data_IF_675117644533
#
_entry.id   IF_675117644533
#
_cell.length_a   1.000
_cell.length_b   1.000
_cell.length_c   1.000
_cell.angle_alpha   90.00
_cell.angle_beta   90.00
_cell.angle_gamma   90.00
#
_symmetry.space_group_name_H-M   'P 1'
#
loop_
_entity.id
_entity.type
_entity.pdbx_description
1 polymer ?
#
# COMPACT_ATOMS: atom_id res chain seq x y z
N UNK A 1 7.51 0.73 -15.19
CA UNK A 1 7.65 0.43 -14.11
C UNK A 1 5.87 0.59 -13.66
N UNK A 2 5.20 -0.62 -13.66
CA UNK A 2 4.18 -0.92 -13.26
C UNK A 2 3.64 -1.02 -11.79
N UNK A 3 2.89 0.31 -11.03
CA UNK A 3 2.71 0.13 -9.95
C UNK A 3 1.18 0.06 -9.73
N UNK A 4 0.66 0.05 -8.56
CA UNK A 4 -0.58 -0.37 -8.20
C UNK A 4 -1.20 -0.02 -6.64
N UNK A 5 -2.20 0.00 -5.86
CA UNK A 5 -2.46 -0.08 -5.03
C UNK A 5 -3.86 -1.70 -4.69
N UNK A 6 -3.96 -2.14 -4.04
CA UNK A 6 -4.36 -3.34 -3.78
C UNK A 6 -5.53 -3.77 -2.53
N UNK A 7 -6.49 -3.40 -1.94
CA UNK A 7 -7.01 -4.07 -0.91
C UNK A 7 -7.14 -5.48 -1.28
N UNK A 8 -6.44 -6.35 -0.04
CA UNK A 8 -6.23 -7.93 -0.16
C UNK A 8 -7.22 -8.23 0.66
N UNK A 9 -7.83 -7.45 1.67
CA UNK A 9 -8.62 -8.21 2.78
C UNK A 9 -8.01 -9.01 3.55
N UNK A 10 -6.93 -9.86 3.42
CA UNK A 10 -6.67 -10.09 4.08
C UNK A 10 -4.96 -11.18 3.32
N UNK A 11 -4.09 -10.86 4.46
CA UNK A 11 -2.66 -11.24 3.59
C UNK A 11 -2.53 -12.79 4.53
N UNK A 12 -2.71 -13.42 5.15
CA UNK A 12 -2.90 -14.61 6.08
C UNK A 12 -3.55 -15.29 6.60
N UNK A 13 -3.96 -16.67 6.46
CA UNK A 13 -5.27 -16.92 7.08
C UNK A 13 -5.21 -16.97 8.01
N UNK A 14 -6.22 -16.98 9.15
CA UNK A 14 -6.69 -16.71 10.49
C UNK A 14 -6.45 -17.45 11.73
N UNK A 15 -6.22 -18.79 11.03
CA UNK A 15 -6.22 -20.63 11.50
C UNK A 15 -4.63 -20.99 11.50
N UNK A 16 -3.94 -20.45 12.76
CA UNK A 16 -2.58 -21.12 12.83
C UNK A 16 -3.07 -22.81 12.83
N UNK A 17 -4.00 -23.82 12.37
CA UNK A 17 -3.83 -24.95 12.26
C UNK A 17 -3.02 -25.72 11.37
N UNK A 18 -2.21 -25.42 11.70
CA UNK A 18 -0.86 -26.76 11.40
C UNK A 18 -0.92 -27.26 10.24
N UNK A 19 -0.51 -26.29 9.70
CA UNK A 19 0.66 -26.77 8.29
C UNK A 19 0.58 -25.97 6.55
N UNK A 20 0.11 -24.76 6.71
CA UNK A 20 0.44 -24.31 5.50
C UNK A 20 -0.06 -22.77 5.35
N UNK A 21 0.83 -21.57 6.19
CA UNK A 21 0.38 -20.42 5.99
C UNK A 21 0.80 -19.58 4.24
N UNK A 22 1.08 -20.42 3.18
CA UNK A 22 1.47 -20.14 2.02
C UNK A 22 0.57 -20.01 1.17
N UNK A 23 -0.53 -20.16 1.62
CA UNK A 23 -1.91 -20.26 0.15
C UNK A 23 -2.33 -19.11 -0.27
N UNK A 24 -2.63 -17.91 0.51
CA UNK A 24 -3.06 -16.57 0.40
C UNK A 24 -1.99 -15.67 -0.52
N UNK A 25 -0.44 -15.64 0.49
CA UNK A 25 0.90 -15.09 -0.57
C UNK A 25 1.23 -15.60 -1.63
N UNK A 26 0.92 -16.87 -1.61
CA UNK A 26 1.02 -17.02 -3.31
C UNK A 26 0.15 -16.91 -4.08
N UNK A 27 -1.15 -16.67 -3.99
CA UNK A 27 -2.31 -16.30 -4.87
C UNK A 27 -1.97 -14.77 -4.98
N UNK A 28 -2.42 -14.22 -4.07
CA UNK A 28 -1.72 -12.69 -4.02
C UNK A 28 -0.41 -12.29 -4.95
N UNK A 29 0.88 -13.21 -4.96
CA UNK A 29 1.77 -12.81 -5.68
C UNK A 29 2.00 -13.80 -7.24
N UNK A 30 0.85 -14.69 -7.06
CA UNK A 30 0.70 -15.08 -8.71
C UNK A 30 -0.26 -14.16 -9.76
N UNK A 31 -1.04 -13.51 -8.55
CA UNK A 31 -1.95 -12.62 -9.60
C UNK A 31 -1.06 -11.27 -9.77
N UNK A 32 -0.17 -10.84 -8.96
CA UNK A 32 0.71 -9.47 -9.07
C UNK A 32 2.14 -9.78 -10.27
N UNK A 33 2.30 -10.89 -10.55
CA UNK A 33 3.04 -11.78 -11.56
C UNK A 33 2.12 -11.80 -12.86
N UNK A 34 1.06 -12.02 -13.03
CA UNK A 34 -0.04 -12.05 -13.97
C UNK A 34 -0.07 -10.95 -14.81
N UNK A 35 -0.30 -9.73 -13.92
CA UNK A 35 -0.08 -8.39 -13.92
C UNK A 35 1.23 -7.91 -13.93
N UNK A 36 1.60 -8.61 -14.19
CA UNK A 36 3.53 -7.80 -14.33
C UNK A 36 3.63 -6.60 -13.67
N UNK A 37 3.00 -6.63 -11.88
CA UNK A 37 3.58 -5.89 -11.26
C UNK A 37 5.02 -5.25 -10.63
N UNK A 38 5.34 -4.33 -10.84
CA UNK A 38 6.89 -4.33 -10.22
C UNK A 38 6.62 -4.12 -8.48
N UNK A 39 5.47 -3.04 -8.43
CA UNK A 39 5.61 -2.53 -6.66
C UNK A 39 4.08 -2.37 -6.49
N UNK A 40 3.57 -3.10 -5.48
CA UNK A 40 2.02 -2.94 -5.32
C UNK A 40 2.05 -2.51 -3.50
N UNK A 41 1.30 -1.59 -3.41
CA UNK A 41 1.09 -0.96 -2.05
C UNK A 41 -0.40 -2.01 -1.62
N UNK A 42 -0.68 -2.62 -0.32
CA UNK A 42 -1.13 -3.90 0.01
C UNK A 42 -2.00 -2.88 1.21
N UNK A 43 -3.24 -2.73 1.18
CA UNK A 43 -4.19 -2.18 2.03
C UNK A 43 -5.02 -3.69 2.77
N UNK A 44 -5.61 -3.91 4.03
CA UNK A 44 -6.36 -4.39 4.79
C UNK A 44 -5.32 -6.20 4.72
N UNK A 45 -3.85 -6.06 5.21
CA UNK A 45 -3.53 -7.09 5.43
C UNK A 45 -3.43 -7.88 6.62
N UNK A 46 -4.20 -7.47 7.21
CA UNK A 46 -4.71 -7.92 8.89
C UNK A 46 -3.56 -8.98 9.63
N UNK A 47 -2.49 -8.42 9.25
CA UNK A 47 -1.04 -9.03 10.18
C UNK A 47 -0.90 -8.36 11.36
N UNK A 48 -0.17 -8.64 12.51
CA UNK A 48 -0.03 -7.68 13.85
C UNK A 48 1.12 -7.83 13.72
N UNK A 49 1.71 -6.37 13.95
CA UNK A 49 3.58 -6.29 14.14
C UNK A 49 4.21 -5.64 12.54
N UNK A 50 4.84 -5.78 12.46
CA UNK A 50 5.77 -5.02 11.50
C UNK A 50 6.77 -6.74 11.03
N UNK A 51 6.73 -6.83 9.80
CA UNK A 51 7.39 -8.03 9.25
C UNK A 51 7.89 -8.05 7.83
N UNK A 52 8.78 -8.46 7.13
CA UNK A 52 9.10 -9.05 5.50
C UNK A 52 8.89 -10.56 5.57
N UNK A 53 8.87 -11.00 4.08
CA UNK A 53 9.00 -12.70 3.59
C UNK A 53 9.15 -12.34 2.31
N UNK A 54 9.89 -13.29 2.14
CA UNK A 54 10.20 -13.41 0.26
C UNK A 54 9.35 -14.47 -0.21
N UNK A 55 8.14 -14.03 -1.01
CA UNK A 55 7.41 -15.10 -1.51
C UNK A 55 8.43 -15.57 -2.85
N UNK A 56 9.32 -17.31 -2.87
CA UNK A 56 9.69 -17.81 -3.77
C UNK A 56 9.06 -18.15 -4.92
N UNK A 57 7.64 -18.30 -5.08
CA UNK A 57 7.20 -19.03 -6.07
C UNK A 57 6.67 -18.24 -7.10
N UNK A 58 6.62 -16.78 -6.98
CA UNK A 58 5.94 -15.37 -7.60
C UNK A 58 7.54 -14.69 -7.79
N UNK A 59 8.59 -14.26 -7.38
CA UNK A 59 9.69 -13.78 -6.82
C UNK A 59 9.57 -12.67 -6.38
N UNK A 60 8.20 -12.39 -5.31
CA UNK A 60 7.94 -10.83 -4.27
C UNK A 60 8.25 -11.15 -3.33
N UNK A 61 9.02 -9.77 -2.62
CA UNK A 61 9.40 -9.49 -1.08
C UNK A 61 8.24 -8.61 -0.79
N UNK A 62 7.40 -9.36 0.12
CA UNK A 62 6.60 -8.56 0.74
C UNK A 62 7.14 -7.98 1.89
N UNK A 63 6.36 -7.00 2.52
CA UNK A 63 6.34 -6.05 3.85
C UNK A 63 5.08 -5.81 4.30
N UNK A 64 4.86 -5.76 5.92
CA UNK A 64 3.82 -5.75 5.89
C UNK A 64 4.19 -4.67 7.43
N UNK A 65 2.96 -3.63 7.65
CA UNK A 65 2.70 -2.88 9.19
C UNK A 65 1.36 -3.09 9.12
N UNK A 66 0.99 -3.97 10.75
CA UNK A 66 -0.42 -3.65 11.32
C UNK A 66 -0.09 -3.37 12.45
N UNK A 67 -1.30 -3.72 13.34
CA UNK A 67 -1.13 -3.44 14.85
C UNK A 67 -0.99 -4.05 15.71
N UNK A 68 -0.43 -3.38 17.17
CA UNK A 68 0.57 -4.51 17.44
C UNK A 68 -0.84 -6.02 18.24
N UNK A 69 -0.26 -7.11 18.91
CA UNK A 69 -0.98 -8.09 19.10
C UNK A 69 -2.05 -8.04 19.75
N UNK A 70 -2.05 -7.12 20.66
CA UNK A 70 -3.22 -6.42 22.08
C UNK A 70 -3.93 -5.86 21.01
N UNK A 71 -4.42 -5.52 19.43
CA UNK A 71 -5.23 -4.98 19.27
C UNK A 71 -5.94 -5.94 18.39
N UNK A 72 -7.43 -5.55 17.81
CA UNK A 72 -8.03 -6.49 17.22
C UNK A 72 -7.45 -6.36 15.44
N UNK A 73 -7.17 -7.98 14.69
CA UNK A 73 -6.54 -7.83 13.74
C UNK A 73 -7.42 -7.42 12.16
N UNK A 74 -7.96 -5.96 12.32
CA UNK A 74 -9.04 -5.29 11.53
C UNK A 74 -8.01 -4.03 10.66
N UNK A 75 -6.89 -4.15 10.80
CA UNK A 75 -6.07 -3.45 9.77
C UNK A 75 -4.78 -3.93 9.64
N UNK A 76 -4.16 -2.97 8.65
CA UNK A 76 -2.72 -3.12 8.18
C UNK A 76 -2.24 -2.84 6.76
N UNK A 77 -1.31 -2.67 6.57
CA UNK A 77 -1.16 -2.05 4.99
C UNK A 77 0.85 -2.90 4.95
N UNK A 78 1.63 -2.66 3.52
CA UNK A 78 1.95 -3.33 3.10
C UNK A 78 2.55 -2.81 1.88
N UNK A 79 3.50 -3.78 1.25
CA UNK A 79 4.20 -3.65 0.21
C UNK A 79 4.13 -5.03 -0.16
N UNK A 80 4.43 -5.31 -1.87
CA UNK A 80 4.78 -6.02 -2.12
C UNK A 80 5.50 -5.60 -3.42
N UNK A 81 7.20 -5.70 -3.40
CA UNK A 81 7.96 -5.59 -4.29
C UNK A 81 8.61 -6.52 -5.32
N UNK A 82 8.39 -6.64 -6.82
CA UNK A 82 9.06 -7.58 -7.67
C UNK A 82 10.49 -7.98 -7.09
N UNK A 83 10.60 -8.93 -6.68
CA UNK A 83 12.96 -8.94 -6.92
C UNK A 83 12.76 -9.74 -8.39
N UNK A 84 13.34 -8.32 -9.01
CA UNK A 84 14.07 -8.30 -10.04
C UNK A 84 15.15 -8.80 -10.07
N UNK A 85 15.93 -10.25 -10.74
CA UNK A 85 17.25 -11.26 -10.19
C UNK A 85 18.36 -10.00 -11.15
N UNK A 86 19.24 -9.65 -10.45
CA UNK A 86 19.81 -8.58 -11.08
C UNK A 86 20.66 -9.18 -12.79
N UNK A 87 19.98 -10.05 -13.28
CA UNK A 87 20.87 -10.49 -14.25
C UNK A 87 19.58 -9.89 -15.53
N UNK A 88 18.31 -9.48 -15.07
CA UNK A 88 18.32 -8.50 -16.06
C UNK A 88 18.31 -7.12 -15.85
N UNK A 89 18.95 -6.28 -15.44
CA UNK A 89 19.91 -5.09 -15.24
C UNK A 89 20.72 -5.10 -16.32
N UNK A 90 20.87 -5.10 -17.44
CA UNK A 90 21.05 -4.71 -18.56
C UNK A 90 22.30 -3.38 -18.69
N UNK A 91 21.90 -2.42 -17.22
CA UNK A 91 22.67 -1.03 -16.87
C UNK A 91 22.24 -1.24 -15.58
N UNK A 92 23.87 -0.71 -15.18
CA UNK A 92 23.79 -0.36 -13.53
C UNK A 92 22.96 0.96 -12.98
N UNK A 93 22.23 1.19 -12.24
CA UNK A 93 21.58 2.45 -12.14
C UNK A 93 22.94 3.48 -11.94
N UNK A 94 23.34 4.46 -12.93
CA UNK A 94 24.17 5.74 -12.50
C UNK A 94 23.44 6.32 -10.91
N UNK A 95 24.74 6.35 -9.93
CA UNK A 95 23.88 6.73 -8.76
C UNK A 95 23.79 8.51 -8.99
N UNK A 96 22.99 8.84 -9.26
CA UNK A 96 22.31 9.86 -8.64
C UNK A 96 21.02 9.55 -8.23
N UNK A 97 20.79 10.19 -6.68
CA UNK A 97 20.03 9.54 -5.66
C UNK A 97 18.61 9.37 -6.31
N UNK A 98 18.28 8.53 -7.21
CA UNK A 98 17.07 8.19 -7.29
C UNK A 98 16.55 7.10 -6.83
N UNK A 99 15.77 7.75 -5.11
CA UNK A 99 15.67 7.17 -4.03
C UNK A 99 14.02 7.13 -3.86
N UNK A 100 13.55 6.08 -4.94
CA UNK A 100 11.86 6.41 -5.30
C UNK A 100 11.08 5.59 -3.55
N UNK A 101 11.40 6.66 -3.20
CA UNK A 101 9.99 6.65 -1.75
C UNK A 101 8.79 6.44 -1.79
N UNK A 102 8.63 5.09 -1.69
CA UNK A 102 6.90 4.39 -1.64
C UNK A 102 6.38 4.71 -0.61
N UNK A 103 5.10 5.11 -0.18
CA UNK A 103 4.31 5.17 0.69
C UNK A 103 3.11 4.40 0.54
N UNK A 104 2.65 3.78 1.98
CA UNK A 104 1.36 3.23 1.65
C UNK A 104 0.52 3.25 3.12
N UNK A 105 -0.88 3.61 2.47
CA UNK A 105 -1.43 4.44 3.65
C UNK A 105 -2.77 3.60 3.75
N UNK A 106 -3.17 3.17 4.63
CA UNK A 106 -5.11 3.36 4.62
C UNK A 106 -5.67 3.76 5.16
N UNK A 107 -6.60 4.90 4.82
CA UNK A 107 -7.02 5.83 5.54
C UNK A 107 -8.65 5.61 6.29
N UNK A 108 -8.58 6.12 6.86
CA UNK A 108 -9.97 5.93 8.09
C UNK A 108 -11.40 5.73 7.06
N UNK A 109 -12.33 5.11 7.65
CA UNK A 109 -13.26 4.89 6.61
C UNK A 109 -14.37 5.78 7.35
N UNK A 110 -15.14 5.99 6.07
CA UNK A 110 -16.55 7.03 6.06
C UNK A 110 -16.99 6.72 8.28
N UNK A 111 -17.24 5.67 8.43
CA UNK A 111 -17.58 5.95 9.84
C UNK A 111 -16.91 6.45 11.28
N UNK A 112 -15.31 6.34 10.53
CA UNK A 112 -14.70 6.48 11.93
C UNK A 112 -14.87 8.58 12.18
N UNK A 113 -14.46 8.53 13.71
CA UNK A 113 -14.96 9.64 13.98
C UNK A 113 -13.69 10.91 12.94
N UNK A 114 -14.53 12.13 13.40
CA UNK A 114 -13.70 13.19 12.62
C UNK A 114 -12.36 13.94 13.19
N UNK A 115 -12.19 13.30 14.85
CA UNK A 115 -10.96 13.46 15.07
C UNK A 115 -9.95 12.61 14.69
N UNK A 116 -10.52 11.02 14.13
CA UNK A 116 -9.77 10.13 13.95
C UNK A 116 -9.04 10.57 12.41
N UNK A 117 -9.79 11.01 11.55
CA UNK A 117 -9.75 11.30 10.28
C UNK A 117 -9.07 12.49 9.95
N UNK A 118 -9.20 13.76 11.26
CA UNK A 118 -8.27 14.53 10.91
C UNK A 118 -6.48 14.29 11.80
N UNK A 119 -6.92 13.97 12.26
CA UNK A 119 -5.24 12.94 12.77
C UNK A 119 -4.56 12.41 11.92
N UNK A 120 -5.25 11.39 11.15
CA UNK A 120 -4.72 10.98 10.20
C UNK A 120 -4.32 12.00 9.08
N UNK A 121 -5.17 12.37 8.37
CA UNK A 121 -4.96 13.53 7.34
C UNK A 121 -3.72 14.66 7.79
N UNK A 122 -3.82 14.95 8.87
CA UNK A 122 -2.65 15.90 9.64
C UNK A 122 -1.25 15.26 10.03
N UNK A 123 -1.28 13.73 9.95
CA UNK A 123 -0.31 13.28 10.41
C UNK A 123 0.69 12.81 8.80
N UNK A 124 -0.11 12.55 7.72
CA UNK A 124 -0.11 12.07 6.83
C UNK A 124 0.51 13.23 5.87
N UNK A 125 0.22 14.50 5.62
CA UNK A 125 0.75 15.71 5.25
C UNK A 125 2.29 15.91 5.92
N UNK A 126 2.13 15.92 7.61
CA UNK A 126 3.61 16.03 7.67
C UNK A 126 4.80 15.05 7.27
N UNK A 127 3.98 14.08 7.21
CA UNK A 127 5.08 12.38 6.55
C UNK A 127 5.29 13.01 5.19
N UNK A 128 4.42 13.49 4.02
CA UNK A 128 4.82 13.92 3.08
C UNK A 128 5.56 15.68 2.79
N UNK A 129 5.43 16.20 3.89
CA UNK A 129 6.60 17.52 3.82
C UNK A 129 7.70 17.08 4.10
N UNK A 130 7.89 16.19 4.74
CA UNK A 130 9.37 15.77 4.97
C UNK A 130 10.04 14.59 4.18
N UNK A 131 9.50 14.67 2.84
CA UNK A 131 9.97 13.73 2.01
C UNK A 131 10.68 14.77 1.28
N UNK A 132 11.77 14.80 0.94
CA UNK A 132 13.05 15.63 0.63
C UNK A 132 12.26 15.95 -0.86
N UNK A 133 12.46 17.05 -1.19
CA UNK A 133 12.10 17.86 -2.53
C UNK A 133 12.60 17.35 -3.50
N UNK A 134 13.94 16.71 -3.88
CA UNK A 134 14.51 15.85 -4.93
C UNK A 134 14.57 14.75 -4.98
N UNK A 135 13.68 14.15 -4.06
CA UNK A 135 13.37 12.37 -4.25
C UNK A 135 12.04 12.26 -4.68
N UNK A 136 11.68 11.16 -5.89
CA UNK A 136 10.78 10.93 -6.49
C UNK A 136 10.22 10.20 -5.46
N UNK A 137 8.55 10.30 -5.22
CA UNK A 137 7.78 9.73 -4.30
C UNK A 137 6.52 9.26 -4.77
N UNK A 138 6.20 8.34 -4.54
CA UNK A 138 4.84 7.48 -4.95
C UNK A 138 4.13 7.05 -4.10
N UNK A 139 2.89 7.70 -3.56
CA UNK A 139 2.30 7.38 -2.56
C UNK A 139 1.15 6.58 -3.14
N UNK A 140 0.73 5.19 -2.31
CA UNK A 140 -0.44 4.38 -2.76
C UNK A 140 -0.83 4.42 -1.38
N UNK A 141 -2.19 3.54 -1.50
CA UNK A 141 -2.88 3.14 -0.11
C UNK A 141 -4.89 3.21 -0.60
N UNK A 142 -5.12 2.93 -0.17
CA UNK A 142 -6.59 3.18 0.43
C UNK A 142 -7.20 4.30 1.09
N UNK A 143 -7.55 5.27 0.30
CA UNK A 143 -7.06 6.80 0.95
C UNK A 143 -9.13 6.61 1.54
N UNK A 144 -9.97 5.79 0.86
CA UNK A 144 -11.51 5.90 1.42
C UNK A 144 -12.31 7.48 1.15
N UNK A 145 -11.30 8.13 -0.14
CA UNK A 145 -11.32 9.16 -0.60
C UNK A 145 -12.59 9.12 -2.27
N UNK A 146 -13.84 10.10 -2.14
CA UNK A 146 -14.53 10.65 -3.26
C UNK A 146 -13.70 12.24 -3.45
N UNK A 147 -13.64 12.34 -4.93
CA UNK A 147 -13.01 13.35 -5.28
C UNK A 147 -13.92 13.85 -6.26
N UNK A 148 -14.46 15.11 -6.27
CA UNK A 148 -15.10 15.83 -7.57
C UNK A 148 -14.10 15.61 -9.08
N UNK A 149 -14.77 15.60 -10.38
CA UNK A 149 -14.35 15.86 -11.71
C UNK A 149 -13.05 17.12 -11.51
N UNK A 150 -13.51 17.89 -10.85
CA UNK A 150 -12.59 19.43 -11.20
C UNK A 150 -11.01 18.95 -10.69
N UNK A 151 -10.83 17.98 -9.73
CA UNK A 151 -9.24 18.14 -9.39
C UNK A 151 -8.47 17.60 -9.95
N UNK A 152 -8.67 17.50 -11.19
CA UNK A 152 -7.51 16.29 -11.75
C UNK A 152 -7.94 14.94 -11.81
N UNK A 153 -8.45 14.39 -11.22
CA UNK A 153 -8.51 13.08 -11.19
C UNK A 153 -8.74 12.34 -12.21
N UNK A 154 -7.59 11.63 -12.27
CA UNK A 154 -7.09 10.33 -13.61
C UNK A 154 -8.10 9.05 -12.81
N UNK A 155 -9.27 9.15 -13.53
CA UNK A 155 -10.55 7.74 -12.87
C UNK A 155 -11.73 8.10 -13.94
N UNK A 156 -12.01 7.77 -14.86
CA UNK A 156 -13.12 7.58 -16.05
C UNK A 156 -14.32 7.26 -14.75
N UNK A 157 -14.24 6.60 -13.60
CA UNK A 157 -15.61 5.85 -13.13
C UNK A 157 -15.63 6.89 -12.05
N UNK A 158 -14.88 8.32 -11.62
CA UNK A 158 -15.28 8.91 -10.51
C UNK A 158 -16.72 9.31 -10.41
N UNK A 159 -17.68 8.55 -9.60
CA UNK A 159 -19.28 9.21 -9.63
C UNK A 159 -19.78 10.16 -8.33
N UNK A 160 -19.70 11.33 -8.36
CA UNK A 160 -20.44 11.66 -7.24
C UNK A 160 -19.76 13.03 -6.78
N UNK A 161 -19.97 14.02 -5.04
CA UNK A 161 -19.50 14.94 -4.82
C UNK A 161 -18.34 14.49 -3.97
N UNK A 162 -17.43 15.06 -3.92
CA UNK A 162 -16.88 14.90 -2.77
C UNK A 162 -17.02 14.97 -1.31
N UNK A 163 -16.39 13.70 -0.90
CA UNK A 163 -16.61 13.04 0.72
C UNK A 163 -15.96 13.80 1.66
N UNK A 164 -15.96 13.48 2.95
CA UNK A 164 -15.30 14.43 3.79
C UNK A 164 -14.03 14.40 4.09
N UNK A 165 -13.51 12.95 3.22
CA UNK A 165 -12.38 11.96 3.43
C UNK A 165 -11.48 12.98 2.26
N UNK A 166 -11.68 13.28 1.06
CA UNK A 166 -11.84 14.02 0.08
C UNK A 166 -11.37 15.87 0.22
N UNK A 167 -12.08 16.01 0.90
CA UNK A 167 -11.47 17.36 1.21
C UNK A 167 -10.82 17.19 2.09
N UNK A 168 -10.55 16.51 3.01
CA UNK A 168 -9.21 16.61 3.76
C UNK A 168 -8.09 16.02 3.46
N UNK A 169 -8.18 15.09 2.37
CA UNK A 169 -6.93 15.07 1.62
C UNK A 169 -6.57 15.97 1.04
N UNK A 170 -7.32 17.25 0.35
CA UNK A 170 -7.30 17.64 -0.60
C UNK A 170 -6.52 19.58 0.11
N UNK A 171 -6.77 19.32 1.03
CA UNK A 171 -6.47 20.14 2.06
C UNK A 171 -5.13 20.49 2.39
#
# INVERSE_FOLDING_TARGET
MNIGGWNIRTLLDKDCLKSRPERRSVLVAKELQRDDMDVVALAETRIHGKGNFVEKSAGYHFFWSGREETYKRESGVGFAIKITPASKLELLPCGHSERLMSLSAYAPTMNSSKDDKLAFYLSFTEIIRNILHDDKSVILGDFNVRVDADWGVLGKHGVGSSNSNGLLLLQ
#
